data_IF_198660275846
#
_entry.id   IF_198660275846
#
_cell.length_a   1.000
_cell.length_b   1.000
_cell.length_c   1.000
_cell.angle_alpha   90.00
_cell.angle_beta   90.00
_cell.angle_gamma   90.00
#
_symmetry.space_group_name_H-M   'P 1'
#
loop_
_entity.id
_entity.type
_entity.pdbx_description
1 polymer ?
#
# COMPACT_ATOMS: atom_id res chain seq x y z
N UNK A 1 -29.80 -9.35 1.07
CA UNK A 1 -29.55 -8.88 1.94
C UNK A 1 -28.14 -8.38 0.59
N UNK A 2 -27.56 -7.46 0.27
CA UNK A 2 -26.12 -7.69 -0.19
C UNK A 2 -25.62 -6.94 1.26
N UNK A 3 -24.32 -7.85 1.15
CA UNK A 3 -23.09 -7.95 2.37
C UNK A 3 -22.68 -6.66 1.89
N UNK A 4 -21.83 -6.42 2.62
CA UNK A 4 -21.39 -4.99 2.95
C UNK A 4 -19.48 -5.57 2.94
N UNK A 5 -18.77 -5.29 1.83
CA UNK A 5 -17.68 -5.54 1.90
C UNK A 5 -16.75 -4.66 2.85
N UNK A 6 -15.59 -5.38 3.29
CA UNK A 6 -15.31 -4.37 4.50
C UNK A 6 -13.48 -3.55 3.93
N UNK A 7 -13.55 -2.85 3.36
CA UNK A 7 -11.76 -2.59 3.03
C UNK A 7 -10.92 -2.72 4.46
N UNK A 8 -9.81 -2.38 4.31
CA UNK A 8 -8.88 -2.51 5.19
C UNK A 8 -8.61 -1.65 6.94
N UNK A 9 -9.44 -0.80 6.21
CA UNK A 9 -9.87 0.53 7.45
C UNK A 9 -10.94 0.46 8.16
N UNK A 10 -12.02 -0.56 7.08
CA UNK A 10 -13.23 -1.31 8.06
C UNK A 10 -12.37 -2.52 8.97
N UNK A 11 -12.10 -3.61 8.25
CA UNK A 11 -11.09 -4.40 9.27
C UNK A 11 -10.06 -4.05 10.17
N UNK A 12 -9.60 -2.72 10.26
CA UNK A 12 -8.93 -2.19 11.28
C UNK A 12 -9.77 -1.93 12.16
N UNK A 13 -10.77 -1.50 12.12
CA UNK A 13 -12.24 -1.25 12.72
C UNK A 13 -12.26 -2.24 13.30
N UNK A 14 -12.76 -3.30 12.93
CA UNK A 14 -13.40 -4.59 13.22
C UNK A 14 -12.60 -4.74 14.48
N UNK A 15 -11.03 -5.16 14.04
CA UNK A 15 -10.19 -5.89 14.97
C UNK A 15 -9.97 -5.03 16.04
N UNK A 16 -10.19 -3.67 16.03
CA UNK A 16 -9.64 -2.71 17.26
C UNK A 16 -10.69 -3.05 18.16
N UNK A 17 -12.11 -3.10 17.41
CA UNK A 17 -13.47 -3.45 18.28
C UNK A 17 -13.47 -4.78 19.21
N UNK A 18 -12.92 -6.08 18.23
CA UNK A 18 -12.65 -7.27 18.86
C UNK A 18 -12.26 -7.05 20.07
N UNK A 19 -10.36 -6.57 19.90
CA UNK A 19 -9.29 -6.91 20.72
C UNK A 19 -9.39 -5.77 21.59
N UNK A 20 -10.04 -4.81 21.64
CA UNK A 20 -10.88 -4.00 22.83
C UNK A 20 -11.59 -4.43 23.49
N UNK A 21 -12.47 -5.29 23.10
CA UNK A 21 -13.46 -6.23 24.10
C UNK A 21 -13.18 -7.83 24.84
N UNK A 22 -12.04 -7.89 24.29
CA UNK A 22 -10.96 -9.32 24.63
C UNK A 22 -10.66 -9.24 26.63
N UNK A 23 -11.13 -9.89 26.97
CA UNK A 23 -10.33 -9.68 28.61
C UNK A 23 -8.68 -9.77 28.81
N UNK A 24 -7.99 -9.03 28.94
CA UNK A 24 -6.78 -9.51 28.75
C UNK A 24 -6.27 -10.96 29.34
N UNK A 25 -6.85 -11.46 30.43
CA UNK A 25 -6.50 -12.47 30.38
C UNK A 25 -6.40 -13.69 30.06
N UNK A 26 -7.70 -13.33 28.45
CA UNK A 26 -7.28 -14.44 27.22
C UNK A 26 -6.30 -14.48 26.35
N UNK A 27 -5.48 -13.09 26.31
CA UNK A 27 -4.45 -13.19 25.70
C UNK A 27 -2.67 -13.67 26.49
N UNK A 28 -2.09 -14.72 26.17
CA UNK A 28 -0.62 -14.79 27.02
C UNK A 28 -0.10 -13.58 26.56
N UNK A 29 0.25 -13.38 25.41
CA UNK A 29 1.81 -12.39 24.69
C UNK A 29 0.99 -10.95 24.23
N UNK A 30 0.09 -11.24 23.38
CA UNK A 30 -0.33 -9.90 22.86
C UNK A 30 -1.57 -9.53 23.37
N UNK A 31 -1.74 -9.26 24.66
CA UNK A 31 -2.53 -8.41 25.98
C UNK A 31 -2.45 -6.76 25.96
N UNK A 32 -1.03 -6.48 25.81
CA UNK A 32 -0.87 -5.19 26.02
C UNK A 32 -0.56 -4.16 24.21
N UNK A 33 -0.35 -5.12 23.72
CA UNK A 33 -0.59 -4.67 21.96
C UNK A 33 -2.25 -4.38 21.48
N UNK A 34 -3.08 -5.02 22.20
CA UNK A 34 -4.54 -4.54 21.97
C UNK A 34 -5.10 -3.74 21.17
N UNK A 35 -4.19 -1.87 21.39
CA UNK A 35 -4.56 -0.77 20.98
C UNK A 35 -3.42 -0.22 20.31
N UNK A 36 -2.76 -1.08 19.60
CA UNK A 36 -1.17 -0.84 19.47
C UNK A 36 -1.42 -0.64 17.53
N UNK A 37 -1.71 0.05 17.05
CA UNK A 37 -2.05 -0.05 15.36
C UNK A 37 -1.33 -0.43 14.46
N UNK A 38 -0.07 -0.75 14.73
CA UNK A 38 0.91 -1.84 13.64
C UNK A 38 0.72 -2.96 14.02
N UNK A 39 0.23 -3.52 15.33
CA UNK A 39 0.01 -4.47 15.64
C UNK A 39 -1.26 -5.03 14.70
N UNK A 40 -1.89 -4.19 14.54
CA UNK A 40 -3.39 -4.11 13.96
C UNK A 40 -3.63 -4.32 12.70
N UNK A 41 -2.64 -3.82 11.75
CA UNK A 41 -1.93 -4.00 10.43
C UNK A 41 -1.83 -4.93 10.45
N UNK A 42 -0.20 -5.61 11.09
CA UNK A 42 -0.23 -7.16 10.75
C UNK A 42 -0.97 -7.98 10.81
N UNK A 43 -1.75 -8.00 11.95
CA UNK A 43 -2.95 -8.79 12.01
C UNK A 43 -4.27 -8.64 10.74
N UNK A 44 -4.51 -7.69 10.11
CA UNK A 44 -4.81 -7.59 8.78
C UNK A 44 -3.80 -8.34 7.99
N UNK A 45 -2.42 -8.17 7.48
CA UNK A 45 -1.78 -8.68 6.61
C UNK A 45 -1.88 -10.20 6.93
N UNK A 46 -1.57 -10.48 7.69
CA UNK A 46 -1.93 -11.84 8.10
C UNK A 46 -3.25 -12.39 8.21
N UNK A 47 -4.44 -11.76 7.93
CA UNK A 47 -5.81 -12.05 7.78
C UNK A 47 -5.87 -12.31 6.20
N UNK A 48 -5.16 -11.83 5.57
CA UNK A 48 -5.01 -11.49 4.20
C UNK A 48 -4.70 -12.99 3.59
N UNK A 49 -3.21 -12.81 3.73
CA UNK A 49 -2.19 -13.97 3.50
C UNK A 49 -2.84 -14.93 3.73
N UNK A 50 -3.73 -15.73 5.02
CA UNK A 50 -4.04 -17.03 5.49
C UNK A 50 -5.29 -16.76 4.27
N UNK A 51 -6.30 -15.56 3.99
CA UNK A 51 -7.36 -16.20 2.82
C UNK A 51 -6.25 -16.28 1.18
N UNK A 52 -5.63 -15.31 0.92
CA UNK A 52 -5.01 -15.79 -0.30
C UNK A 52 -4.02 -17.08 -0.46
N UNK A 53 -3.88 -17.82 0.73
CA UNK A 53 -3.45 -19.10 0.95
C UNK A 53 -4.49 -20.36 1.04
N UNK A 54 -5.96 -19.83 1.23
CA UNK A 54 -7.22 -20.46 1.72
C UNK A 54 -6.67 -21.51 2.65
N UNK A 55 -6.15 -20.90 3.66
CA UNK A 55 -5.64 -21.46 4.86
C UNK A 55 -6.92 -20.63 6.25
N UNK A 56 -7.22 -21.31 6.52
CA UNK A 56 -7.87 -21.15 8.10
C UNK A 56 -7.02 -20.64 9.40
N UNK A 57 -7.61 -20.09 10.64
CA UNK A 57 -7.03 -19.45 11.67
C UNK A 57 -6.14 -20.96 12.23
N UNK A 58 -6.88 -21.90 12.20
CA UNK A 58 -6.85 -23.44 12.44
C UNK A 58 -5.35 -24.17 11.99
N UNK A 59 -4.63 -23.92 10.32
CA UNK A 59 -3.78 -24.17 10.39
C UNK A 59 -2.73 -23.34 10.59
N UNK A 60 -2.43 -22.55 11.50
CA UNK A 60 -1.30 -21.80 11.95
C UNK A 60 -0.83 -22.92 12.95
N UNK A 61 -1.19 -24.14 12.88
CA UNK A 61 -0.34 -25.35 14.06
C UNK A 61 0.87 -25.20 13.13
N UNK A 62 1.51 -25.03 12.51
CA UNK A 62 2.83 -25.12 12.13
C UNK A 62 4.04 -23.73 12.86
N UNK A 63 3.19 -22.80 13.48
CA UNK A 63 4.12 -21.85 13.91
C UNK A 63 4.64 -22.61 15.17
N UNK A 64 5.76 -22.02 15.69
CA UNK A 64 6.69 -23.08 16.62
C UNK A 64 6.22 -22.37 18.21
N UNK A 65 6.11 -21.15 18.30
CA UNK A 65 5.42 -20.87 19.95
C UNK A 65 4.22 -21.05 19.88
N UNK A 66 3.56 -21.85 20.96
CA UNK A 66 2.73 -22.39 21.26
C UNK A 66 1.66 -21.09 21.54
N UNK A 67 2.06 -19.97 22.36
CA UNK A 67 1.23 -19.07 23.31
C UNK A 67 0.96 -18.12 22.36
N UNK A 68 2.04 -17.91 21.34
CA UNK A 68 1.35 -16.18 20.06
C UNK A 68 0.22 -17.56 18.89
N UNK A 69 0.81 -18.49 18.88
CA UNK A 69 -0.19 -19.31 18.17
C UNK A 69 -2.06 -19.34 18.43
N UNK A 70 -1.99 -19.85 20.00
CA UNK A 70 -3.10 -19.76 20.54
C UNK A 70 -3.70 -18.24 20.47
N UNK A 71 -3.02 -16.87 20.95
CA UNK A 71 -3.22 -15.87 20.49
C UNK A 71 -3.68 -15.71 19.46
N UNK A 72 -3.25 -15.56 18.40
CA UNK A 72 -3.37 -15.26 16.92
C UNK A 72 -4.64 -16.04 16.41
N UNK A 73 -4.88 -17.41 16.72
CA UNK A 73 -6.12 -18.27 16.47
C UNK A 73 -7.44 -17.35 17.02
N UNK A 74 -7.26 -17.43 18.94
CA UNK A 74 -8.43 -16.97 18.86
C UNK A 74 -8.36 -15.47 18.37
N UNK A 75 -7.74 -14.15 18.73
CA UNK A 75 -8.25 -13.51 17.60
C UNK A 75 -8.54 -13.67 16.62
N UNK A 76 -8.10 -14.19 15.45
CA UNK A 76 -8.68 -14.22 13.57
C UNK A 76 -10.01 -15.14 13.98
N UNK A 77 -10.01 -15.86 14.88
CA UNK A 77 -11.35 -16.37 15.24
C UNK A 77 -12.42 -15.71 15.35
N UNK A 78 -12.19 -14.78 16.41
CA UNK A 78 -13.17 -14.28 17.37
C UNK A 78 -13.79 -12.49 16.12
N UNK A 79 -12.84 -12.54 15.20
CA UNK A 79 -12.65 -11.78 14.17
C UNK A 79 -13.71 -12.13 12.89
N UNK A 80 -13.58 -13.44 12.75
CA UNK A 80 -14.49 -13.72 11.63
C UNK A 80 -16.03 -14.48 12.12
N UNK A 81 -15.94 -14.46 13.58
CA UNK A 81 -17.51 -14.46 14.10
C UNK A 81 -18.22 -13.09 13.98
N UNK A 82 -17.44 -12.20 14.52
CA UNK A 82 -18.39 -10.82 14.19
C UNK A 82 -18.32 -10.42 12.52
N UNK A 83 -17.42 -10.71 11.74
CA UNK A 83 -17.68 -10.67 10.09
C UNK A 83 -19.41 -11.77 10.02
N UNK A 84 -19.21 -12.48 10.29
CA UNK A 84 -20.55 -13.46 9.91
C UNK A 84 -21.63 -12.52 10.80
N UNK A 85 -21.62 -12.27 12.06
CA UNK A 85 -22.76 -11.71 12.90
C UNK A 85 -22.69 -10.35 12.22
N UNK A 86 -21.72 -9.59 11.55
CA UNK A 86 -22.10 -8.34 11.37
C UNK A 86 -23.26 -8.16 9.47
N UNK A 87 -23.20 -9.72 9.13
CA UNK A 87 -22.93 -9.90 7.57
C UNK A 87 -22.07 -8.92 6.85
N UNK A 88 -21.13 -8.76 7.32
CA UNK A 88 -19.88 -8.41 5.80
C UNK A 88 -19.31 -8.89 5.34
N UNK A 89 -18.83 -9.19 4.29
CA UNK A 89 -18.01 -10.42 3.30
C UNK A 89 -16.86 -10.16 3.99
N UNK A 90 -16.28 -11.43 4.47
CA UNK A 90 -15.26 -11.93 4.98
C UNK A 90 -14.54 -12.95 3.73
N UNK A 91 -14.65 -12.97 2.50
CA UNK A 91 -13.81 -13.69 1.56
C UNK A 91 -13.34 -12.79 0.29
N UNK A 92 -12.45 -12.84 -0.02
CA UNK A 92 -11.87 -12.68 -1.38
C UNK A 92 -13.14 -12.31 -2.34
N UNK A 93 -12.75 -11.65 -3.13
CA UNK A 93 -13.72 -11.41 -4.73
C UNK A 93 -12.87 -12.90 -5.16
N UNK A 94 -12.11 -13.28 -5.29
CA UNK A 94 -11.81 -14.59 -6.32
C UNK A 94 -12.89 -15.70 -5.20
N UNK A 95 -12.24 -15.97 -3.67
CA UNK A 95 -13.33 -17.16 -2.89
C UNK A 95 -14.80 -16.64 -3.36
N UNK A 96 -15.29 -15.15 -3.78
CA UNK A 96 -16.97 -14.74 -3.78
C UNK A 96 -17.27 -15.75 -4.93
N UNK A 97 -16.37 -15.21 -5.88
CA UNK A 97 -16.49 -15.87 -7.14
C UNK A 97 -16.42 -17.47 -7.31
N UNK A 98 -15.49 -17.96 -6.84
CA UNK A 98 -15.74 -19.59 -6.83
C UNK A 98 -16.67 -19.87 -6.45
N UNK A 99 -17.24 -19.55 -4.96
CA UNK A 99 -18.44 -19.69 -4.56
C UNK A 99 -20.20 -19.80 -5.37
N UNK A 100 -19.97 -18.89 -5.96
CA UNK A 100 -20.73 -18.63 -7.42
C UNK A 100 -20.69 -19.86 -8.67
N UNK A 101 -19.37 -19.71 -8.68
CA UNK A 101 -19.09 -21.44 -9.64
C UNK A 101 -19.93 -22.91 -9.27
N UNK A 102 -18.74 -22.97 -7.22
CA UNK A 102 -19.85 -23.95 -6.94
C UNK A 102 -21.15 -24.11 -7.33
N UNK A 103 -22.14 -23.00 -6.62
CA UNK A 103 -23.56 -23.19 -6.54
C UNK A 103 -24.31 -23.41 -7.76
N UNK A 104 -22.93 -22.84 -9.31
CA UNK A 104 -23.57 -23.27 -10.44
C UNK A 104 -24.46 -21.86 -10.62
N UNK A 105 -24.80 -20.74 -10.27
CA UNK A 105 -25.07 -19.75 -10.34
C UNK A 105 -25.16 -18.76 -11.69
N UNK A 106 -23.60 -19.79 -12.32
CA UNK A 106 -23.05 -19.01 -13.70
C UNK A 106 -22.61 -19.90 -14.47
N UNK A 107 -23.36 -20.77 -14.40
CA UNK A 107 -23.19 -21.61 -15.64
C UNK A 107 -23.29 -21.51 -16.79
N UNK A 108 -24.71 -20.72 -16.91
CA UNK A 108 -25.28 -20.05 -18.32
C UNK A 108 -24.05 -18.98 -19.08
N UNK A 109 -23.77 -18.39 -18.01
CA UNK A 109 -22.68 -17.05 -18.37
C UNK A 109 -21.08 -17.72 -19.39
N UNK A 110 -21.26 -18.47 -18.64
CA UNK A 110 -19.62 -19.32 -19.03
C UNK A 110 -19.84 -20.14 -20.09
N UNK A 111 -20.75 -20.89 -20.36
CA UNK A 111 -21.11 -21.94 -21.49
C UNK A 111 -20.50 -21.21 -23.16
N UNK A 112 -20.51 -20.23 -23.27
CA UNK A 112 -19.58 -18.92 -24.45
C UNK A 112 -18.25 -18.19 -24.18
N UNK A 113 -17.44 -18.71 -22.63
CA UNK A 113 -16.20 -17.67 -22.34
C UNK A 113 -15.07 -18.81 -22.47
N UNK A 114 -14.24 -17.49 -23.50
CA UNK A 114 -12.87 -18.12 -23.04
C UNK A 114 -12.18 -17.23 -22.30
N UNK A 115 -11.21 -17.79 -21.36
CA UNK A 115 -10.68 -17.54 -20.71
C UNK A 115 -8.69 -16.99 -21.17
N UNK A 116 -7.90 -16.17 -21.02
CA UNK A 116 -7.13 -15.88 -21.68
C UNK A 116 -6.42 -15.57 -20.11
N UNK A 117 -4.80 -16.13 -20.25
CA UNK A 117 -4.03 -15.71 -19.27
C UNK A 117 -2.65 -15.70 -19.40
N UNK A 118 -2.46 -14.16 -19.45
CA UNK A 118 -0.65 -13.96 -19.87
C UNK A 118 -0.01 -13.44 -18.90
N UNK A 119 1.06 -14.02 -19.34
CA UNK A 119 2.40 -13.26 -18.06
C UNK A 119 2.51 -13.65 -16.59
N UNK A 120 1.67 -14.73 -16.35
CA UNK A 120 1.96 -15.37 -15.07
C UNK A 120 3.25 -16.47 -14.86
N UNK A 121 3.96 -16.01 -13.84
CA UNK A 121 4.91 -16.84 -13.38
C UNK A 121 4.90 -18.00 -12.05
N UNK A 122 3.48 -17.91 -11.33
CA UNK A 122 3.04 -18.28 -10.51
C UNK A 122 1.84 -18.44 -10.38
N UNK A 123 0.88 -19.42 -9.80
CA UNK A 123 -0.75 -18.84 -9.36
C UNK A 123 -0.51 -18.68 -7.97
N UNK A 124 -0.89 -17.93 -7.25
CA UNK A 124 -1.26 -18.04 -5.55
C UNK A 124 -2.83 -19.31 -5.63
N UNK A 125 -2.67 -19.30 -4.31
CA UNK A 125 -3.56 -21.13 -3.98
C UNK A 125 -4.87 -20.56 -4.48
N UNK A 126 -5.36 -19.44 -4.22
CA UNK A 126 -6.71 -18.89 -4.58
C UNK A 126 -6.83 -18.98 -6.00
N UNK A 127 -5.87 -18.38 -7.00
CA UNK A 127 -5.69 -18.36 -8.35
C UNK A 127 -5.95 -19.78 -8.89
N UNK A 128 -5.01 -20.64 -7.94
CA UNK A 128 -5.10 -22.01 -8.78
C UNK A 128 -6.30 -22.81 -8.60
N UNK A 129 -6.96 -22.72 -7.38
CA UNK A 129 -8.65 -23.07 -7.17
C UNK A 129 -9.24 -22.78 -8.19
N UNK A 130 -9.11 -21.35 -8.19
CA UNK A 130 -10.21 -20.06 -9.34
C UNK A 130 -10.36 -21.39 -10.49
N UNK A 131 -8.65 -21.92 -11.08
CA UNK A 131 -8.83 -21.75 -12.56
C UNK A 131 -9.10 -23.35 -12.64
N UNK A 132 -8.79 -24.30 -11.20
CA UNK A 132 -9.26 -25.18 -11.61
C UNK A 132 -11.00 -25.45 -11.78
N UNK A 133 -11.46 -25.24 -11.06
CA UNK A 133 -13.47 -24.88 -10.86
C UNK A 133 -13.91 -24.64 -12.56
N UNK A 134 -13.32 -23.76 -13.30
CA UNK A 134 -13.61 -22.78 -14.32
C UNK A 134 -13.28 -24.04 -15.29
N UNK A 135 -11.99 -25.18 -15.17
CA UNK A 135 -11.86 -25.98 -15.86
C UNK A 135 -12.57 -27.16 -15.65
N UNK A 136 -13.39 -27.50 -14.70
CA UNK A 136 -13.90 -28.52 -14.04
C UNK A 136 -15.50 -28.09 -15.25
N UNK A 137 -15.52 -26.99 -14.40
CA UNK A 137 -16.81 -26.45 -15.53
C UNK A 137 -17.13 -26.19 -17.28
N UNK A 138 -15.64 -26.58 -17.60
CA UNK A 138 -15.80 -26.95 -19.13
C UNK A 138 -15.17 -25.35 -20.17
N UNK A 139 -15.34 -24.41 -19.01
CA UNK A 139 -14.71 -23.58 -19.61
C UNK A 139 -13.28 -23.61 -20.31
N UNK A 140 -13.33 -23.09 -21.94
CA UNK A 140 -11.54 -23.14 -22.66
C UNK A 140 -11.05 -22.19 -21.71
N UNK A 141 -9.49 -22.64 -21.62
CA UNK A 141 -8.47 -21.94 -20.81
C UNK A 141 -7.15 -21.82 -21.83
N UNK A 142 -6.86 -20.59 -21.71
CA UNK A 142 -5.53 -20.46 -23.02
C UNK A 142 -4.84 -19.57 -22.03
N UNK A 143 -3.64 -20.22 -21.60
CA UNK A 143 -2.18 -19.67 -20.87
C UNK A 143 -1.41 -19.28 -21.55
N UNK A 144 -0.84 -18.40 -21.46
CA UNK A 144 0.63 -17.67 -22.15
C UNK A 144 1.29 -17.38 -21.03
N UNK A 145 2.74 -17.71 -21.31
CA UNK A 145 3.81 -17.21 -20.50
C UNK A 145 5.21 -16.61 -21.51
N UNK A 146 5.92 -15.62 -21.24
CA UNK A 146 7.32 -15.71 -22.12
C UNK A 146 8.29 -16.66 -21.77
N UNK A 147 8.48 -16.87 -22.85
CA UNK A 147 9.91 -18.11 -22.48
C UNK A 147 11.03 -17.75 -24.23
N UNK A 148 11.85 -18.18 -23.92
CA UNK A 148 12.58 -18.50 -25.15
C UNK A 148 12.66 -19.84 -25.75
N UNK A 149 12.75 -20.02 -26.95
CA UNK A 149 12.83 -21.29 -27.42
C UNK A 149 13.81 -22.43 -27.03
N UNK A 150 14.83 -21.73 -26.60
CA UNK A 150 16.18 -22.69 -25.47
C UNK A 150 15.39 -22.67 -24.34
N UNK A 151 15.15 -22.07 -23.44
CA UNK A 151 14.51 -22.43 -21.84
C UNK A 151 13.37 -23.37 -22.02
N UNK A 152 12.65 -23.28 -23.21
CA UNK A 152 11.08 -23.97 -23.87
C UNK A 152 11.78 -25.29 -23.29
N UNK A 153 12.80 -26.04 -24.83
CA UNK A 153 13.61 -27.19 -25.18
C UNK A 153 14.20 -27.82 -23.95
N UNK A 154 14.61 -26.92 -23.51
CA UNK A 154 16.33 -27.65 -22.17
C UNK A 154 15.16 -28.16 -21.04
N UNK A 155 15.80 -29.42 -20.94
CA UNK A 155 15.53 -30.54 -19.74
C UNK A 155 16.03 -29.80 -18.69
N UNK A 156 17.13 -28.80 -18.43
CA UNK A 156 18.08 -28.39 -17.38
C UNK A 156 17.61 -26.77 -17.25
N UNK A 157 17.10 -25.97 -16.62
CA UNK A 157 16.68 -24.68 -16.63
C UNK A 157 17.38 -23.78 -16.00
N UNK A 158 17.98 -24.33 -14.92
CA UNK A 158 18.33 -23.83 -13.80
C UNK A 158 19.18 -22.27 -13.53
N UNK A 159 19.07 -21.51 -13.10
CA UNK A 159 19.68 -20.03 -13.29
C UNK A 159 19.22 -19.99 -14.74
N UNK A 160 18.32 -20.17 -16.11
CA UNK A 160 17.82 -19.44 -17.18
C UNK A 160 16.86 -18.46 -16.73
N UNK A 161 16.83 -17.52 -17.73
CA UNK A 161 15.68 -16.03 -17.68
C UNK A 161 14.43 -16.38 -17.26
N UNK A 162 14.22 -17.54 -18.06
CA UNK A 162 13.09 -17.55 -18.51
C UNK A 162 12.11 -18.96 -17.17
N UNK A 163 13.31 -19.48 -16.40
CA UNK A 163 13.25 -20.80 -15.62
C UNK A 163 11.52 -21.09 -15.14
N UNK A 164 10.99 -19.80 -14.21
CA UNK A 164 10.26 -19.71 -13.35
C UNK A 164 8.93 -19.71 -14.52
N UNK A 165 9.03 -19.00 -15.43
CA UNK A 165 7.88 -19.19 -16.68
C UNK A 165 7.49 -20.43 -17.25
N UNK A 166 8.59 -21.04 -17.68
CA UNK A 166 8.81 -22.27 -18.31
C UNK A 166 8.59 -23.36 -17.17
N UNK A 167 9.03 -23.60 -16.19
CA UNK A 167 8.53 -24.86 -15.20
C UNK A 167 7.17 -24.25 -14.58
N UNK A 168 6.57 -23.42 -14.73
CA UNK A 168 5.03 -22.83 -14.23
C UNK A 168 4.03 -23.15 -15.46
N UNK A 169 4.02 -23.01 -16.52
CA UNK A 169 3.44 -23.98 -17.83
C UNK A 169 3.72 -25.53 -17.32
N UNK A 170 4.81 -26.28 -17.10
CA UNK A 170 5.09 -27.64 -17.65
C UNK A 170 4.11 -27.98 -16.13
N UNK A 171 4.29 -27.12 -15.38
CA UNK A 171 3.63 -27.87 -14.05
C UNK A 171 1.76 -27.71 -14.62
N UNK A 172 1.86 -26.71 -14.74
CA UNK A 172 0.07 -26.71 -15.55
C UNK A 172 -0.02 -27.75 -16.30
N UNK A 173 0.38 -27.74 -17.41
CA UNK A 173 0.68 -29.09 -18.16
C UNK A 173 0.32 -30.42 -18.46
N UNK A 174 1.30 -30.45 -17.11
CA UNK A 174 0.92 -32.07 -16.05
C UNK A 174 -0.23 -32.00 -15.56
N UNK A 175 -0.36 -31.00 -14.84
CA UNK A 175 -1.46 -31.28 -14.36
C UNK A 175 -3.27 -31.29 -14.68
N UNK A 176 -3.19 -30.49 -15.83
CA UNK A 176 -4.23 -31.04 -16.96
C UNK A 176 -4.05 -31.89 -17.86
N UNK A 177 -2.77 -32.54 -18.22
CA UNK A 177 -2.77 -33.02 -18.87
C UNK A 177 -2.82 -32.70 -20.38
N UNK A 178 -2.19 -31.78 -20.61
CA UNK A 178 -2.14 -30.88 -22.27
C UNK A 178 -0.84 -30.46 -22.25
N UNK A 179 -0.23 -30.43 -23.85
CA UNK A 179 1.23 -30.34 -24.76
C UNK A 179 0.93 -28.90 -24.42
N UNK A 180 1.70 -28.44 -23.81
CA UNK A 180 2.31 -26.88 -24.64
C UNK A 180 2.66 -26.46 -25.74
N UNK A 181 2.55 -25.37 -26.19
CA UNK A 181 2.99 -25.33 -27.94
C UNK A 181 3.88 -23.87 -27.50
N UNK A 182 5.21 -24.05 -28.16
CA UNK A 182 6.09 -22.75 -28.59
C UNK A 182 5.56 -21.94 -29.53
N UNK A 183 4.99 -21.20 -29.43
CA UNK A 183 4.75 -19.62 -30.38
C UNK A 183 5.84 -18.75 -30.97
N UNK A 184 6.67 -18.99 -31.73
CA UNK A 184 7.93 -18.39 -32.02
C UNK A 184 8.14 -17.51 -33.14
N UNK A 185 7.72 -16.43 -32.88
CA UNK A 185 7.77 -15.49 -33.90
C UNK A 185 8.05 -14.18 -33.56
N UNK A 186 9.17 -13.80 -32.52
CA UNK A 186 9.76 -12.90 -32.35
C UNK A 186 10.07 -12.16 -34.00
N UNK A 187 10.41 -10.55 -33.57
CA UNK A 187 10.63 -9.79 -34.30
C UNK A 187 12.62 -10.12 -34.29
N UNK A 188 13.29 -10.24 -35.33
CA UNK A 188 14.73 -10.13 -35.17
C UNK A 188 15.20 -8.73 -35.61
N UNK A 189 14.84 -7.91 -33.98
CA UNK A 189 15.60 -7.23 -33.65
C UNK A 189 16.45 -6.85 -32.53
N UNK A 190 17.19 -6.03 -32.65
CA UNK A 190 18.29 -5.49 -31.25
C UNK A 190 18.39 -5.92 -30.35
N UNK A 191 17.30 -5.78 -29.71
CA UNK A 191 16.90 -6.71 -28.22
C UNK A 191 16.64 -7.84 -28.30
N UNK A 192 15.89 -8.92 -29.01
CA UNK A 192 15.93 -9.78 -29.45
C UNK A 192 17.11 -10.71 -29.48
N UNK A 193 18.01 -10.05 -30.14
CA UNK A 193 19.84 -10.56 -29.88
C UNK A 193 20.57 -10.17 -28.83
N UNK A 194 20.03 -9.27 -28.30
CA UNK A 194 20.56 -9.20 -26.91
C UNK A 194 19.90 -10.28 -26.00
N UNK A 195 18.58 -10.13 -26.11
CA UNK A 195 18.30 -11.01 -25.14
C UNK A 195 19.07 -12.17 -25.27
N UNK A 196 18.96 -13.08 -26.23
CA UNK A 196 20.05 -14.27 -26.78
C UNK A 196 21.40 -14.31 -25.84
N UNK A 197 21.99 -13.18 -26.08
CA UNK A 197 23.09 -13.17 -25.39
C UNK A 197 23.13 -12.76 -24.07
N UNK A 198 22.03 -12.30 -23.31
CA UNK A 198 22.00 -12.24 -21.58
C UNK A 198 21.56 -13.58 -21.36
N UNK A 199 20.68 -14.46 -22.04
CA UNK A 199 20.83 -16.06 -21.44
C UNK A 199 21.88 -16.72 -21.86
N UNK A 200 22.20 -16.56 -22.89
CA UNK A 200 23.58 -17.80 -22.79
C UNK A 200 24.66 -17.17 -21.73
N UNK A 201 24.75 -16.01 -21.61
CA UNK A 201 25.54 -15.45 -20.55
C UNK A 201 25.18 -16.05 -19.23
N UNK A 202 23.99 -16.11 -18.92
CA UNK A 202 23.11 -16.29 -17.71
C UNK A 202 23.34 -17.81 -17.33
N UNK A 203 23.34 -18.82 -18.26
CA UNK A 203 23.57 -20.22 -18.29
C UNK A 203 24.61 -20.69 -19.02
N UNK A 204 25.77 -19.54 -18.54
CA UNK A 204 27.11 -20.11 -18.85
C UNK A 204 27.25 -20.99 -20.39
N UNK A 205 26.83 -20.41 -21.04
CA UNK A 205 27.08 -21.12 -22.39
C UNK A 205 27.66 -20.26 -23.69
N UNK A 206 27.58 -20.81 -24.76
CA UNK A 206 28.60 -20.08 -25.71
C UNK A 206 27.12 -19.11 -26.37
N UNK A 207 28.33 -17.68 -26.64
CA UNK A 207 27.39 -16.93 -27.19
C UNK A 207 27.21 -17.56 -29.02
N UNK A 208 25.53 -17.37 -29.22
CA UNK A 208 25.59 -17.42 -30.44
C UNK A 208 25.33 -16.15 -31.24
N UNK A 209 26.08 -15.59 -32.40
CA UNK A 209 25.94 -14.35 -33.00
C UNK A 209 26.63 -13.42 -32.17
N UNK A 210 26.90 -12.17 -32.93
CA UNK A 210 27.43 -10.54 -32.31
C UNK A 210 26.26 -9.82 -32.55
N UNK A 211 26.43 -8.99 -31.73
CA UNK A 211 26.03 -7.41 -31.90
C UNK A 211 26.32 -6.53 -32.86
N UNK A 212 25.98 -6.11 -33.99
CA UNK A 212 26.20 -5.05 -34.78
C UNK A 212 26.09 -3.58 -33.88
N UNK A 213 27.46 -2.62 -34.79
CA UNK A 213 27.28 -1.21 -34.33
C UNK A 213 25.96 -0.54 -34.18
N UNK A 214 25.11 -0.83 -34.82
CA UNK A 214 23.53 -0.70 -34.72
C UNK A 214 22.66 -1.06 -33.59
N UNK A 215 23.04 -2.15 -33.00
CA UNK A 215 22.21 -3.27 -31.86
C UNK A 215 23.01 -2.20 -30.98
N UNK A 216 24.45 -1.89 -30.68
CA UNK A 216 24.69 -1.33 -29.75
C UNK A 216 24.12 0.50 -29.91
N UNK A 217 24.21 0.66 -30.69
CA UNK A 217 23.28 2.19 -30.23
C UNK A 217 22.35 1.68 -29.96
N UNK A 218 21.47 0.84 -30.13
CA UNK A 218 20.16 0.91 -29.33
C UNK A 218 20.13 0.57 -27.49
N UNK A 219 21.09 0.47 -27.19
CA UNK A 219 21.39 0.74 -25.54
C UNK A 219 22.54 1.45 -24.94
N UNK A 220 21.94 1.99 -24.23
CA UNK A 220 23.04 3.22 -23.63
C UNK A 220 23.09 2.26 -22.01
N UNK A 221 24.37 2.76 -21.44
CA UNK A 221 24.27 2.35 -20.16
C UNK A 221 25.02 3.79 -19.66
N UNK A 222 24.84 4.39 -18.33
CA UNK A 222 24.95 5.59 -17.81
C UNK A 222 25.28 4.98 -16.39
N UNK A 223 26.80 5.81 -15.85
CA UNK A 223 26.92 5.64 -14.49
C UNK A 223 27.23 7.07 -14.24
N UNK A 224 26.24 6.93 -12.94
CA UNK A 224 26.17 8.55 -12.32
C UNK A 224 26.97 8.32 -11.13
N UNK A 225 27.35 9.27 -10.02
CA UNK A 225 27.51 9.44 -9.25
C UNK A 225 26.56 9.50 -7.56
N UNK A 226 25.48 9.73 -8.03
CA UNK A 226 24.29 9.59 -7.18
C UNK A 226 22.82 10.13 -8.05
N UNK A 227 21.62 9.75 -7.45
CA UNK A 227 20.67 9.44 -7.97
C UNK A 227 19.98 11.07 -8.74
N UNK A 228 20.45 11.74 -8.18
CA UNK A 228 20.21 13.00 -8.76
C UNK A 228 21.13 13.61 -9.95
N UNK A 229 22.09 13.15 -10.29
CA UNK A 229 22.74 12.99 -11.55
C UNK A 229 22.24 12.32 -12.63
N UNK A 230 21.57 11.16 -11.94
CA UNK A 230 21.16 9.90 -13.14
C UNK A 230 19.98 10.40 -13.27
N UNK A 231 18.95 11.17 -12.56
CA UNK A 231 17.76 11.40 -12.85
C UNK A 231 17.88 12.80 -13.83
N UNK A 232 19.08 13.90 -13.60
CA UNK A 232 19.08 15.01 -14.43
C UNK A 232 19.56 14.39 -15.89
N UNK A 233 20.27 12.91 -16.41
CA UNK A 233 21.01 12.35 -17.21
C UNK A 233 19.41 12.02 -18.11
N UNK A 234 18.80 11.50 -16.85
CA UNK A 234 17.52 10.69 -18.13
C UNK A 234 16.78 12.44 -18.35
N UNK A 235 16.58 13.05 -17.74
CA UNK A 235 15.69 14.14 -17.70
C UNK A 235 16.44 14.73 -19.22
N UNK A 236 17.68 15.27 -19.26
CA UNK A 236 17.86 15.18 -20.69
C UNK A 236 18.23 14.44 -21.79
N UNK A 237 18.22 13.13 -21.36
CA UNK A 237 18.07 12.50 -22.56
C UNK A 237 16.42 12.61 -23.33
N UNK A 238 15.74 13.13 -22.34
CA UNK A 238 14.28 12.88 -22.95
C UNK A 238 13.93 13.94 -23.91
N UNK A 239 14.69 15.09 -23.13
CA UNK A 239 14.63 16.43 -24.05
C UNK A 239 15.09 16.32 -25.14
N UNK A 240 16.31 15.25 -25.27
CA UNK A 240 16.83 15.64 -26.53
C UNK A 240 16.32 14.96 -27.76
N UNK A 241 15.50 13.52 -27.08
CA UNK A 241 14.57 12.82 -27.87
C UNK A 241 13.53 13.55 -28.42
N UNK A 242 12.70 14.41 -27.31
CA UNK A 242 11.62 15.13 -27.86
C UNK A 242 12.31 16.40 -28.99
N UNK A 243 13.16 16.65 -29.11
CA UNK A 243 13.54 18.15 -30.21
C UNK A 243 13.54 16.87 -31.61
N UNK A 244 14.49 15.51 -31.11
CA UNK A 244 14.59 14.33 -32.53
C UNK A 244 12.99 14.39 -33.20
N UNK A 245 11.98 14.26 -32.24
CA UNK A 245 10.64 14.64 -32.75
C UNK A 245 9.67 13.29 -32.20
N UNK A 246 10.74 12.29 -31.03
CA UNK A 246 9.38 11.97 -29.91
C UNK A 246 8.61 12.44 -29.38
N UNK A 247 7.54 11.94 -28.67
CA UNK A 247 6.64 12.46 -28.01
C UNK A 247 6.72 11.75 -26.38
N UNK A 248 5.86 12.48 -25.69
CA UNK A 248 6.44 12.21 -23.90
C UNK A 248 5.43 10.84 -23.81
N UNK A 249 4.37 10.01 -24.72
CA UNK A 249 3.38 8.84 -24.71
C UNK A 249 4.36 7.73 -25.21
N UNK A 250 5.34 7.99 -25.85
CA UNK A 250 6.92 7.22 -26.65
C UNK A 250 7.68 6.96 -25.62
N UNK A 251 7.91 7.43 -24.53
CA UNK A 251 8.65 7.32 -23.26
C UNK A 251 7.94 6.84 -22.40
N UNK A 252 8.68 6.09 -21.63
CA UNK A 252 8.72 5.30 -20.44
C UNK A 252 9.84 5.41 -19.23
N UNK A 253 9.70 5.67 -18.22
CA UNK A 253 11.17 5.82 -17.34
C UNK A 253 10.33 4.22 -16.31
N UNK A 254 11.15 3.31 -16.00
CA UNK A 254 10.97 2.36 -15.40
C UNK A 254 12.33 2.82 -13.93
N UNK A 255 11.71 2.71 -12.80
CA UNK A 255 12.36 2.82 -11.56
C UNK A 255 12.41 1.66 -10.85
N UNK A 256 13.36 1.20 -10.53
CA UNK A 256 13.97 0.13 -9.12
C UNK A 256 13.28 0.07 -8.18
N UNK A 257 13.37 1.29 -7.39
CA UNK A 257 12.53 1.82 -6.51
C UNK A 257 12.20 3.30 -6.13
N UNK A 258 11.05 3.42 -6.00
CA UNK A 258 10.03 4.14 -6.75
C UNK A 258 10.30 5.06 -5.77
N UNK A 259 10.19 4.80 -4.24
CA UNK A 259 10.37 5.80 -2.38
C UNK A 259 11.59 6.44 -2.95
N UNK A 260 12.77 5.61 -3.29
CA UNK A 260 13.78 6.38 -3.28
C UNK A 260 13.98 7.29 -3.94
N UNK A 261 13.12 7.51 -5.25
CA UNK A 261 13.49 8.30 -6.41
C UNK A 261 12.57 9.75 -6.24
N UNK A 262 10.92 9.19 -5.74
CA UNK A 262 9.84 10.12 -6.14
C UNK A 262 10.27 11.39 -6.10
N UNK A 263 10.60 12.01 -4.58
CA UNK A 263 10.70 13.31 -4.44
C UNK A 263 11.84 13.92 -5.17
N UNK A 264 12.79 13.41 -5.83
CA UNK A 264 13.91 14.44 -6.81
C UNK A 264 13.39 13.82 -7.94
N UNK A 265 12.82 12.85 -8.24
CA UNK A 265 12.19 12.94 -9.79
C UNK A 265 11.01 13.67 -10.06
N UNK A 266 10.13 14.44 -9.13
CA UNK A 266 9.25 15.66 -9.47
C UNK A 266 10.17 16.73 -9.35
N UNK A 267 10.53 17.09 -8.56
CA UNK A 267 11.63 18.01 -8.88
C UNK A 267 12.46 18.41 -9.98
N UNK A 268 13.02 17.45 -10.60
CA UNK A 268 13.80 17.65 -11.36
C UNK A 268 12.87 17.87 -12.88
N UNK A 269 11.66 16.45 -12.89
CA UNK A 269 10.90 16.64 -14.42
C UNK A 269 10.30 18.61 -14.38
N UNK A 270 9.69 18.24 -12.68
CA UNK A 270 9.30 19.92 -12.53
C UNK A 270 10.19 20.74 -13.62
N UNK A 271 11.64 21.28 -13.35
CA UNK A 271 12.67 21.70 -13.53
C UNK A 271 12.73 21.90 -14.87
N UNK A 272 12.84 20.76 -15.38
CA UNK A 272 13.17 20.30 -17.03
C UNK A 272 11.99 20.55 -17.96
N UNK A 273 10.82 20.58 -17.17
CA UNK A 273 9.31 20.85 -17.60
C UNK A 273 8.63 19.61 -18.61
N UNK A 274 8.90 19.04 -17.56
CA UNK A 274 8.79 17.48 -18.26
C UNK A 274 7.41 16.49 -17.63
N UNK A 275 6.30 16.64 -18.58
CA UNK A 275 5.07 16.43 -17.69
C UNK A 275 5.36 14.37 -17.26
N UNK A 276 4.82 14.08 -16.39
CA UNK A 276 5.03 12.81 -16.16
C UNK A 276 3.71 12.29 -15.53
N UNK A 277 3.69 10.90 -15.34
CA UNK A 277 2.33 10.25 -14.34
C UNK A 277 3.68 9.16 -13.74
N UNK A 278 2.89 9.00 -12.04
CA UNK A 278 3.74 8.22 -11.25
C UNK A 278 2.81 7.74 -10.89
N UNK A 279 2.60 6.09 -11.21
CA UNK A 279 1.77 5.74 -11.02
C UNK A 279 1.78 4.62 -9.69
N UNK A 280 1.79 5.68 -8.68
CA UNK A 280 1.93 4.94 -7.51
C UNK A 280 1.04 6.05 -6.33
N UNK A 281 0.22 5.02 -5.64
CA UNK A 281 -0.62 6.01 -4.32
C UNK A 281 0.54 6.52 -3.59
N UNK A 282 0.02 7.73 -3.16
CA UNK A 282 1.12 8.91 -1.73
C UNK A 282 0.38 8.46 -0.49
N UNK A 283 1.16 7.93 0.55
CA UNK A 283 0.30 7.99 1.43
C UNK A 283 -0.13 9.24 1.94
N UNK A 284 -1.30 9.48 2.22
CA UNK A 284 -1.84 10.91 2.92
C UNK A 284 -1.55 11.13 4.67
N UNK A 285 -0.43 10.52 5.24
CA UNK A 285 -0.14 10.59 5.94
C UNK A 285 0.11 12.19 6.83
N UNK A 286 0.88 12.57 5.53
CA UNK A 286 1.52 13.81 5.62
C UNK A 286 0.06 15.28 5.08
N UNK A 287 -0.64 14.57 4.43
CA UNK A 287 -1.45 15.43 4.28
C UNK A 287 -1.78 16.72 5.67
N UNK A 288 -2.38 17.86 5.45
CA UNK A 288 -2.68 18.56 6.16
C UNK A 288 -3.97 18.17 7.03
N UNK A 289 -4.85 17.67 6.30
CA UNK A 289 -6.58 17.28 6.67
C UNK A 289 -6.01 16.05 7.80
N UNK A 290 -5.14 15.09 7.60
CA UNK A 290 -4.60 13.74 8.19
C UNK A 290 -4.06 14.34 9.59
N UNK A 291 -3.49 15.50 9.19
CA UNK A 291 -2.11 15.89 10.26
C UNK A 291 -3.39 16.71 11.65
N UNK A 292 -4.29 17.33 11.13
CA UNK A 292 -5.72 18.04 11.56
C UNK A 292 -5.96 17.00 12.69
N UNK A 293 -6.81 15.93 12.06
CA UNK A 293 -7.30 14.53 12.78
C UNK A 293 -6.39 14.32 14.03
N UNK A 294 -5.49 14.05 12.99
CA UNK A 294 -4.55 13.72 14.35
C UNK A 294 -4.49 14.10 15.27
N UNK A 295 -4.17 15.36 15.34
CA UNK A 295 -3.80 16.43 16.19
C UNK A 295 -4.80 16.28 16.88
N UNK A 296 -6.14 16.39 16.71
CA UNK A 296 -7.45 16.45 17.49
C UNK A 296 -7.14 15.37 18.48
N UNK A 297 -7.08 14.04 17.64
CA UNK A 297 -7.54 12.80 18.66
C UNK A 297 -6.02 12.90 19.80
N UNK A 298 -4.58 13.28 19.47
CA UNK A 298 -3.82 13.58 20.24
C UNK A 298 -3.89 14.16 21.42
N UNK A 299 -4.95 15.41 21.10
CA UNK A 299 -5.14 16.59 22.24
C UNK A 299 -5.96 15.93 23.35
N UNK A 300 -6.89 15.20 22.87
CA UNK A 300 -7.68 14.09 23.86
C UNK A 300 -6.50 13.20 24.60
N UNK A 301 -5.85 12.37 23.72
CA UNK A 301 -5.03 11.46 24.52
C UNK A 301 -4.39 11.74 25.36
N UNK A 302 -3.55 12.89 24.96
CA UNK A 302 -2.30 13.12 25.74
C UNK A 302 -2.95 14.54 26.74
N UNK A 303 -4.34 14.80 26.54
CA UNK A 303 -4.21 15.62 27.54
C UNK A 303 -4.20 17.40 27.44
N UNK A 304 -3.53 17.71 25.86
CA UNK A 304 -3.23 18.88 25.67
C UNK A 304 -2.14 19.18 26.22
N UNK A 305 -1.06 18.33 25.34
CA UNK A 305 0.66 18.21 25.07
C UNK A 305 -0.05 20.12 24.18
N UNK A 306 1.77 20.87 24.62
CA UNK A 306 1.97 22.33 23.89
C UNK A 306 2.18 22.27 22.32
N UNK A 307 3.02 20.63 22.19
CA UNK A 307 3.43 19.92 21.18
C UNK A 307 2.13 19.77 20.28
N UNK A 308 1.14 18.97 20.37
CA UNK A 308 0.01 18.61 19.76
C UNK A 308 -0.94 19.92 19.41
N UNK A 309 -1.21 21.16 20.47
CA UNK A 309 -2.03 22.33 20.28
C UNK A 309 -0.99 22.89 19.22
N UNK A 310 0.47 23.12 19.06
CA UNK A 310 1.02 23.72 18.16
C UNK A 310 0.93 22.85 16.76
N UNK A 311 0.93 22.19 16.66
CA UNK A 311 0.70 21.09 15.86
C UNK A 311 -0.64 21.05 14.89
N UNK A 312 -1.39 21.36 15.68
CA UNK A 312 -3.08 21.43 14.82
C UNK A 312 -3.23 22.73 14.23
N UNK A 313 -2.30 23.84 15.01
CA UNK A 313 -2.30 25.21 13.99
C UNK A 313 -1.29 25.24 12.84
N UNK A 314 -0.06 24.47 13.13
CA UNK A 314 0.71 24.45 11.86
C UNK A 314 -0.31 23.65 10.61
N UNK A 315 -1.27 22.83 10.94
CA UNK A 315 -1.77 22.21 9.98
C UNK A 315 -2.19 23.48 9.01
N UNK A 316 -2.79 24.53 9.20
CA UNK A 316 -3.73 25.82 8.80
C UNK A 316 -4.64 25.39 8.49
N UNK A 317 -4.89 24.52 8.57
CA UNK A 317 -6.82 24.34 8.69
C UNK A 317 -7.62 24.37 10.10
N UNK A 318 -6.75 25.25 10.87
CA UNK A 318 -7.84 25.54 12.29
C UNK A 318 -7.56 27.36 12.44
N UNK A 319 -9.17 27.47 12.14
CA UNK A 319 -9.00 29.19 12.26
C UNK A 319 -8.88 30.41 11.08
N UNK A 320 -8.79 31.48 11.75
CA UNK A 320 -8.30 32.79 10.94
C UNK A 320 -7.33 33.11 11.52
N UNK A 321 -5.72 32.21 12.05
CA UNK A 321 -5.10 32.45 12.33
C UNK A 321 -3.47 33.10 11.45
N UNK A 322 -2.88 33.65 11.42
CA UNK A 322 -1.89 34.03 10.45
C UNK A 322 -0.46 33.28 10.94
N UNK A 323 -0.02 32.92 10.04
CA UNK A 323 1.46 32.29 10.32
C UNK A 323 2.31 32.74 11.62
N UNK A 324 2.34 33.85 11.57
CA UNK A 324 2.66 35.25 12.25
C UNK A 324 1.82 34.98 14.04
N UNK A 325 1.08 34.89 13.60
CA UNK A 325 0.21 34.59 15.48
C UNK A 325 0.65 33.06 15.54
N UNK A 326 0.45 32.26 14.59
CA UNK A 326 1.15 30.54 15.15
C UNK A 326 2.38 30.77 15.83
N UNK A 327 3.30 31.45 14.89
CA UNK A 327 4.81 31.66 15.52
C UNK A 327 4.88 32.25 16.38
N UNK A 328 4.14 33.28 17.34
CA UNK A 328 4.12 33.81 18.44
C UNK A 328 3.22 33.25 19.48
N UNK A 329 2.60 32.31 19.16
CA UNK A 329 1.86 31.60 19.83
C UNK A 329 2.68 30.07 20.38
N UNK A 330 3.35 29.53 19.79
CA UNK A 330 3.99 28.68 19.65
C UNK A 330 5.75 29.20 20.70
N UNK A 331 6.42 30.10 20.52
CA UNK A 331 7.13 31.13 21.03
C UNK A 331 6.69 31.33 22.67
N UNK A 332 5.64 32.04 22.91
CA UNK A 332 5.09 31.84 24.18
C UNK A 332 4.69 30.48 24.69
N UNK A 333 4.47 29.74 24.11
CA UNK A 333 3.96 28.20 24.87
C UNK A 333 4.92 27.69 25.28
N UNK A 334 6.24 27.71 24.86
CA UNK A 334 7.86 27.38 24.87
C UNK A 334 8.32 27.93 26.26
N UNK A 335 8.18 29.76 26.23
CA UNK A 335 8.60 30.59 27.16
C UNK A 335 8.10 29.94 28.35
N UNK A 336 6.61 30.09 28.41
CA UNK A 336 5.88 29.91 29.84
C UNK A 336 5.55 28.47 30.24
N UNK A 337 6.28 27.35 29.29
CA UNK A 337 6.76 25.87 29.30
C UNK A 337 4.90 25.66 29.69
N UNK A 338 4.09 26.31 29.14
CA UNK A 338 2.26 25.88 29.39
C UNK A 338 2.27 24.54 28.97
N UNK A 339 1.50 23.77 29.69
CA UNK A 339 1.23 21.70 29.31
C UNK A 339 -0.26 22.04 30.09
N UNK A 340 -0.88 21.17 29.61
CA UNK A 340 -2.24 20.63 29.57
C UNK A 340 -3.15 21.61 30.03
N UNK A 341 -4.40 21.36 29.64
CA UNK A 341 -5.89 21.96 29.27
C UNK A 341 -5.66 23.24 30.73
N UNK A 342 -5.85 22.54 31.69
CA UNK A 342 -6.03 23.68 32.67
C UNK A 342 -4.59 25.29 32.40
N UNK A 343 -4.20 24.94 32.25
CA UNK A 343 -2.37 25.96 31.86
C UNK A 343 -3.04 26.80 30.52
N UNK A 344 -3.53 25.87 29.51
CA UNK A 344 -4.19 26.76 28.49
C UNK A 344 -5.59 27.30 28.74
N UNK A 345 -6.30 27.15 29.80
CA UNK A 345 -7.64 27.50 29.89
C UNK A 345 -7.75 29.04 30.40
N UNK A 346 -6.17 29.10 31.44
CA UNK A 346 -6.05 30.51 32.11
C UNK A 346 -5.07 31.72 31.38
N UNK A 347 -5.59 32.23 31.63
CA UNK A 347 -4.95 34.25 30.89
C UNK A 347 -3.79 33.77 30.88
N UNK A 348 -2.74 34.12 29.71
CA UNK A 348 -1.62 34.18 29.92
C UNK A 348 -0.81 35.22 30.90
N UNK A 349 -0.12 35.30 31.66
CA UNK A 349 0.63 36.26 32.44
C UNK A 349 1.86 36.34 32.52
N UNK A 350 3.12 35.00 32.36
CA UNK A 350 4.06 35.47 32.09
C UNK A 350 4.88 36.21 31.04
N UNK A 351 5.26 37.33 31.51
CA UNK A 351 5.76 38.33 30.65
C UNK A 351 7.39 39.16 30.79
N UNK A 352 8.67 38.40 30.64
CA UNK A 352 9.93 38.90 31.01
C UNK A 352 10.37 39.66 30.02
N UNK A 353 10.53 41.18 30.88
CA UNK A 353 11.17 42.54 29.89
C UNK A 353 10.18 42.53 28.65
N UNK A 354 8.72 42.25 29.10
CA UNK A 354 7.86 42.48 27.89
C UNK A 354 7.90 42.63 26.18
N UNK A 355 8.79 40.94 26.59
CA UNK A 355 8.92 40.08 25.21
C UNK A 355 7.84 39.69 24.39
N UNK A 356 6.88 39.90 25.10
CA UNK A 356 5.08 39.31 24.23
C UNK A 356 4.23 40.50 24.60
N UNK A 357 4.19 40.41 23.55
CA UNK A 357 1.93 40.73 23.01
C UNK A 357 1.13 39.97 24.05
N UNK A 358 1.03 40.32 25.06
CA UNK A 358 -0.02 39.24 25.79
C UNK A 358 -1.71 39.14 25.43
N UNK A 359 -1.74 40.71 25.27
CA UNK A 359 -3.11 41.18 24.86
C UNK A 359 -3.34 40.09 23.44
N UNK A 360 -2.83 40.16 22.32
CA UNK A 360 -2.69 39.15 21.43
C UNK A 360 -2.41 37.55 21.44
N UNK A 361 -2.17 37.25 22.37
CA UNK A 361 -1.66 36.10 22.56
C UNK A 361 -2.71 35.62 23.67
N UNK A 362 -3.53 35.71 24.43
CA UNK A 362 -4.74 35.95 25.16
C UNK A 362 -6.05 35.98 24.07
N UNK A 363 -5.84 36.71 23.35
CA UNK A 363 -7.01 36.54 22.12
C UNK A 363 -6.88 35.02 21.25
N UNK A 364 -5.51 35.43 20.59
CA UNK A 364 -5.18 34.09 20.02
C UNK A 364 -5.33 32.69 21.02
N UNK A 365 -5.51 32.96 21.85
CA UNK A 365 -5.51 30.91 23.50
C UNK A 365 -7.00 31.00 23.10
N UNK A 366 -8.08 32.12 23.44
CA UNK A 366 -9.21 32.15 23.35
C UNK A 366 -9.62 31.79 22.12
N UNK A 367 -9.49 31.93 21.09
CA UNK A 367 -9.92 31.70 19.64
C UNK A 367 -9.71 30.35 19.78
N UNK A 368 -8.68 29.54 20.04
CA UNK A 368 -8.20 28.28 20.07
C UNK A 368 -8.75 27.32 20.83
N UNK A 369 -8.19 27.45 22.21
CA UNK A 369 -8.57 26.39 23.04
C UNK A 369 -10.40 26.29 23.94
N UNK A 370 -11.15 27.73 23.52
CA UNK A 370 -12.83 27.59 23.87
C UNK A 370 -13.55 26.71 22.92
N UNK A 371 -13.20 26.84 21.28
CA UNK A 371 -13.81 25.30 20.93
C UNK A 371 -13.42 24.55 21.04
N UNK A 372 -11.76 23.87 21.34
CA UNK A 372 -11.08 22.61 21.23
C UNK A 372 -11.98 21.91 22.89
N UNK A 373 -12.03 22.93 24.02
CA UNK A 373 -12.93 22.61 25.13
C UNK A 373 -14.12 22.29 24.86
N UNK A 374 -14.81 23.03 23.89
CA UNK A 374 -16.16 22.69 23.98
C UNK A 374 -16.49 21.47 23.00
N UNK A 375 -15.38 21.10 22.21
CA UNK A 375 -15.40 19.90 21.85
C UNK A 375 -15.03 18.77 22.47
N UNK A 376 -14.67 18.71 23.80
CA UNK A 376 -14.26 17.45 24.60
C UNK A 376 -14.92 17.63 25.54
N UNK A 377 -15.81 18.86 26.18
CA UNK A 377 -16.31 18.83 27.55
C UNK A 377 -17.81 17.64 27.70
N UNK A 378 -18.06 16.82 26.78
CA UNK A 378 -18.93 15.65 27.09
C UNK A 378 -18.20 14.13 27.20
N UNK A 379 -18.66 13.95 28.09
CA UNK A 379 -18.05 12.67 28.81
C UNK A 379 -19.07 11.06 28.00
N UNK A 380 -19.96 11.35 27.32
CA UNK A 380 -20.18 10.15 26.70
C UNK A 380 -20.81 10.38 25.21
N UNK A 381 -20.25 9.94 24.28
CA UNK A 381 -20.13 10.44 22.86
C UNK A 381 -20.66 8.98 22.13
N UNK A 382 -21.87 8.73 21.16
CA UNK A 382 -21.17 7.62 20.51
C UNK A 382 -20.25 7.71 19.34
N UNK A 383 -19.95 7.23 18.63
CA UNK A 383 -19.37 7.35 17.55
C UNK A 383 -19.50 8.57 16.40
N UNK A 384 -20.58 8.55 16.04
CA UNK A 384 -21.68 9.05 15.65
C UNK A 384 -21.95 10.63 16.24
N UNK A 385 -22.42 10.94 17.52
CA UNK A 385 -22.21 11.76 18.44
C UNK A 385 -21.05 12.43 17.99
N UNK A 386 -19.83 12.28 17.98
CA UNK A 386 -18.36 12.39 17.69
C UNK A 386 -18.28 13.49 16.56
N UNK A 387 -18.67 12.25 15.18
CA UNK A 387 -18.76 13.04 13.85
C UNK A 387 -19.60 14.11 13.77
N UNK A 388 -20.56 14.17 14.72
CA UNK A 388 -21.54 15.29 14.14
C UNK A 388 -20.84 16.38 14.79
N UNK A 389 -19.87 16.14 15.92
CA UNK A 389 -19.48 17.46 16.58
C UNK A 389 -18.06 17.66 15.65
N UNK A 390 -17.79 17.13 15.02
CA UNK A 390 -16.36 16.88 14.33
C UNK A 390 -16.75 18.07 13.08
N UNK A 391 -17.88 17.52 12.10
CA UNK A 391 -18.13 18.10 10.94
C UNK A 391 -19.12 19.36 11.36
N UNK A 392 -19.22 19.87 12.99
CA UNK A 392 -19.68 21.21 13.03
C UNK A 392 -18.70 22.50 13.12
N UNK A 393 -17.12 21.60 13.59
CA UNK A 393 -16.11 22.24 14.31
C UNK A 393 -15.07 22.55 12.73
N UNK A 394 -15.29 21.76 11.63
CA UNK A 394 -14.79 21.84 10.47
C UNK A 394 -15.81 23.25 9.81
#
# INVERSE_FOLDING_TARGET
>A
HQQQSLDDIGLGMLFFKVLSQMPDEELKVYARLKKDPQFIQQLIQLFHELQTAQMTPSDLDALPDQEKREDLVHILKSVQEQLVAGAFESESKLARFASHLIKGDLDEELKDVALVIDGFTRFSAEEDYLVHLLHDKGVEIIIGAYASEKAYRSTFREGNLYQASVDFLLDLARTYQVTPSYVGQGKEDAFSRMTRILEARYDFTEVEGKLSDQDREAVEIWTCNHQKEELEAVARSIRQRLYEGARYKDIRVLLGDVDAYQLQLKTIFDQYQIPFYLGKSESMAQHPLVQWVESLDRLRRYRFLAEDVVNLLKTGLYGMLTREDIDHFEQYVRFAEIKGLAAFSRDFTANHQDKFDLERLNRIRQQVIGPLQDLYKTKSQTSQGLLKKFARFC
#
